data_IF_274996366862
#
_entry.id   IF_274996366862
#
_cell.length_a   1.000
_cell.length_b   1.000
_cell.length_c   1.000
_cell.angle_alpha   90.00
_cell.angle_beta   90.00
_cell.angle_gamma   90.00
#
_symmetry.space_group_name_H-M   'P 1'
#
loop_
_entity.id
_entity.type
_entity.pdbx_description
1 polymer ?
#
# COMPACT_ATOMS: atom_id res chain seq x y z
N UNK A 1 -2.64 11.42 -22.81
CA UNK A 1 -2.18 10.38 -21.82
C UNK A 1 -2.63 9.81 -20.59
N UNK A 2 -3.36 10.60 -19.36
CA UNK A 2 -3.64 10.63 -18.07
C UNK A 2 -4.93 9.48 -18.57
N UNK A 3 -5.64 9.92 -19.21
CA UNK A 3 -7.04 9.09 -19.73
C UNK A 3 -6.74 7.51 -20.18
N UNK A 4 -6.05 7.65 -20.64
CA UNK A 4 -5.64 5.86 -21.51
C UNK A 4 -5.58 4.83 -19.72
N UNK A 5 -4.40 5.82 -19.05
CA UNK A 5 -3.77 4.84 -18.32
C UNK A 5 -5.05 4.32 -16.76
N UNK A 6 -5.75 5.60 -16.71
CA UNK A 6 -7.12 5.03 -16.17
C UNK A 6 -8.37 4.20 -16.54
N UNK A 7 -8.48 4.33 -18.00
CA UNK A 7 -8.95 3.52 -18.50
C UNK A 7 -8.22 1.80 -18.59
N UNK A 8 -7.32 1.82 -18.55
CA UNK A 8 -6.67 0.41 -18.69
C UNK A 8 -6.63 0.01 -16.97
N UNK A 9 -6.57 1.04 -15.82
CA UNK A 9 -6.73 0.57 -14.39
C UNK A 9 -7.89 0.04 -14.19
N UNK A 10 -9.17 0.75 -14.54
CA UNK A 10 -10.17 0.22 -15.21
C UNK A 10 -10.87 -1.07 -15.42
N UNK A 11 -10.13 -1.77 -16.17
CA UNK A 11 -10.47 -2.83 -17.41
C UNK A 11 -9.45 -3.74 -16.56
N UNK A 12 -8.68 -3.67 -15.81
CA UNK A 12 -7.92 -4.79 -15.06
C UNK A 12 -8.74 -4.85 -13.57
N UNK A 13 -9.28 -3.92 -13.31
CA UNK A 13 -10.32 -3.81 -11.85
C UNK A 13 -11.47 -5.06 -12.45
N UNK A 14 -11.84 -4.61 -13.69
CA UNK A 14 -13.11 -5.68 -14.49
C UNK A 14 -12.77 -6.60 -14.70
N UNK A 15 -11.96 -6.69 -14.92
CA UNK A 15 -11.05 -8.44 -15.64
C UNK A 15 -10.59 -8.86 -14.25
N UNK A 16 -10.43 -8.48 -12.94
CA UNK A 16 -10.38 -8.96 -11.66
C UNK A 16 -11.54 -9.32 -11.28
N UNK A 17 -12.38 -8.44 -11.04
CA UNK A 17 -14.08 -8.73 -10.64
C UNK A 17 -14.62 -9.80 -11.71
N UNK A 18 -14.17 -10.06 -12.93
CA UNK A 18 -15.14 -11.21 -13.34
C UNK A 18 -14.61 -12.04 -13.05
N UNK A 19 -13.56 -12.70 -13.14
CA UNK A 19 -12.45 -13.73 -12.47
C UNK A 19 -12.48 -13.97 -11.45
N UNK A 20 -12.63 -13.56 -10.75
CA UNK A 20 -12.95 -13.40 -9.18
C UNK A 20 -11.57 -13.44 -8.60
N UNK A 21 -10.45 -12.90 -8.91
CA UNK A 21 -9.35 -12.42 -8.93
C UNK A 21 -9.29 -11.66 -7.23
N UNK A 22 -8.31 -12.69 -6.49
CA UNK A 22 -7.66 -11.86 -5.17
C UNK A 22 -6.79 -10.92 -5.15
N UNK A 23 -5.68 -10.93 -6.22
CA UNK A 23 -4.49 -9.86 -6.67
C UNK A 23 -5.06 -9.58 -7.62
N UNK A 24 -4.62 -7.80 -7.41
CA UNK A 24 -4.63 -6.86 -8.52
C UNK A 24 -3.44 -6.33 -8.81
N UNK A 25 -3.24 -6.20 -9.84
CA UNK A 25 -1.35 -4.87 -10.21
C UNK A 25 -2.24 -4.12 -11.22
N UNK A 26 -1.91 -2.69 -10.73
CA UNK A 26 -1.52 -1.54 -11.31
C UNK A 26 -0.01 -1.02 -11.77
N UNK A 27 0.69 -1.58 -11.51
CA UNK A 27 2.45 -2.20 -11.78
C UNK A 27 2.32 -1.63 -13.08
N UNK A 28 3.37 -0.85 -13.32
CA UNK A 28 3.19 0.23 -15.04
C UNK A 28 2.36 1.12 -15.53
N UNK A 29 1.45 1.74 -14.62
CA UNK A 29 0.33 2.15 -14.79
C UNK A 29 1.02 3.62 -14.12
N UNK A 30 1.08 4.86 -15.11
CA UNK A 30 1.54 6.22 -14.16
C UNK A 30 0.51 6.70 -14.04
N UNK A 31 -0.39 6.19 -13.31
CA UNK A 31 -1.61 6.92 -12.13
C UNK A 31 -1.08 7.75 -11.43
N UNK A 32 -2.37 9.53 -11.58
CA UNK A 32 -1.94 10.61 -10.68
C UNK A 32 -2.79 10.24 -8.95
N UNK A 33 -2.51 10.70 -8.38
CA UNK A 33 -2.84 10.63 -7.16
C UNK A 33 -4.51 10.59 -6.91
N UNK A 34 -4.95 11.88 -7.71
CA UNK A 34 -6.57 11.78 -8.33
C UNK A 34 -6.97 10.98 -9.31
N UNK A 35 -6.34 10.28 -10.23
CA UNK A 35 -6.56 8.98 -10.59
C UNK A 35 -6.64 7.85 -10.07
N UNK A 36 -5.71 7.56 -9.18
CA UNK A 36 -5.88 6.87 -7.45
C UNK A 36 -7.16 6.57 -6.89
N UNK A 37 -7.31 8.01 -6.44
CA UNK A 37 -8.61 8.24 -6.14
C UNK A 37 -9.87 7.63 -6.38
N UNK A 38 -9.95 8.03 -7.49
CA UNK A 38 -11.38 8.09 -8.71
C UNK A 38 -11.27 6.66 -8.69
N UNK A 39 -9.89 5.26 -8.38
CA UNK A 39 -10.53 4.06 -8.55
C UNK A 39 -11.17 3.48 -7.70
N UNK A 40 -10.87 3.90 -6.25
CA UNK A 40 -10.89 3.42 -4.89
C UNK A 40 -12.80 2.97 -4.75
N UNK A 41 -13.72 3.88 -5.63
CA UNK A 41 -14.80 3.27 -5.15
C UNK A 41 -15.27 2.05 -5.98
N UNK A 42 -14.50 1.91 -7.16
CA UNK A 42 -14.51 0.62 -7.85
C UNK A 42 -13.93 -0.34 -7.23
N UNK A 43 -12.91 -0.20 -6.98
CA UNK A 43 -12.01 -1.37 -6.15
C UNK A 43 -12.80 -2.08 -4.90
N UNK A 44 -13.24 -1.09 -4.17
CA UNK A 44 -14.85 -1.66 -2.71
C UNK A 44 -15.47 -2.64 -3.50
N UNK A 45 -15.83 -1.92 -4.54
CA UNK A 45 -16.90 -3.04 -4.85
C UNK A 45 -16.57 -4.39 -5.40
N UNK A 46 -15.42 -4.61 -5.59
CA UNK A 46 -14.29 -5.78 -5.59
C UNK A 46 -14.31 -6.68 -4.59
N UNK A 47 -14.91 -7.65 -3.83
CA UNK A 47 -14.41 -7.44 -2.46
C UNK A 47 -13.44 -8.72 -2.20
N UNK A 48 -13.38 -9.84 -3.45
CA UNK A 48 -12.29 -10.63 -3.90
C UNK A 48 -10.93 -9.86 -3.88
N UNK A 49 -10.44 -8.79 -3.92
CA UNK A 49 -9.33 -8.22 -4.43
C UNK A 49 -8.71 -8.18 -2.60
N UNK A 50 -8.13 -8.33 -2.38
CA UNK A 50 -7.30 -8.86 -1.36
C UNK A 50 -5.78 -8.11 -1.10
N UNK A 51 -4.86 -8.35 -2.40
CA UNK A 51 -3.90 -8.37 -2.91
C UNK A 51 -3.80 -7.13 -3.73
N UNK A 52 -3.12 -6.05 -3.53
CA UNK A 52 -3.37 -4.98 -4.21
C UNK A 52 -1.73 -4.24 -4.25
N UNK A 53 -1.57 -4.76 -5.76
CA UNK A 53 -0.40 -4.33 -6.12
C UNK A 53 -0.01 -2.75 -6.80
N UNK A 54 0.83 -1.69 -5.84
CA UNK A 54 0.60 -0.45 -6.54
C UNK A 54 2.25 -0.10 -6.93
N UNK A 55 3.37 -0.99 -7.27
CA UNK A 55 4.23 -0.62 -7.16
C UNK A 55 4.74 0.37 -8.34
N UNK A 56 5.88 1.36 -8.78
CA UNK A 56 5.59 2.26 -9.56
C UNK A 56 4.65 3.04 -9.50
N UNK A 57 3.85 3.03 -8.84
CA UNK A 57 3.07 4.71 -9.04
C UNK A 57 3.70 5.86 -8.29
N UNK A 58 3.69 6.40 -9.13
CA UNK A 58 4.56 7.72 -9.54
C UNK A 58 4.15 8.89 -8.29
N UNK A 59 3.53 8.66 -7.41
CA UNK A 59 3.34 10.07 -6.26
C UNK A 59 4.31 9.71 -4.88
N UNK A 60 4.10 10.89 -4.62
CA UNK A 60 4.76 11.25 -3.48
C UNK A 60 3.84 10.52 -2.24
N UNK A 61 2.35 10.67 -2.69
CA UNK A 61 1.08 10.40 -1.56
C UNK A 61 0.34 9.63 -1.29
N UNK A 62 -0.74 9.10 -1.09
CA UNK A 62 -1.85 8.04 -1.15
C UNK A 62 -2.97 9.00 -1.11
N UNK A 63 -4.00 8.82 -1.85
CA UNK A 63 -5.02 9.36 -1.36
C UNK A 63 -5.44 8.65 -0.08
N UNK A 64 -6.60 9.23 0.58
CA UNK A 64 -7.53 8.90 1.80
C UNK A 64 -8.07 8.13 1.62
N UNK A 65 -8.81 8.17 0.64
CA UNK A 65 -10.25 6.57 -0.03
C UNK A 65 -8.94 5.67 0.21
N UNK A 66 -7.79 5.05 -0.40
CA UNK A 66 -7.06 4.04 0.07
C UNK A 66 -7.02 2.98 1.12
N UNK A 67 -7.57 4.03 2.43
CA UNK A 67 -8.03 3.50 3.60
C UNK A 67 -9.34 2.71 3.88
N UNK A 68 -10.64 2.98 2.76
CA UNK A 68 -11.67 2.67 2.78
C UNK A 68 -10.97 0.90 2.19
N UNK A 69 -10.09 0.47 1.61
CA UNK A 69 -10.14 -1.10 1.46
C UNK A 69 -9.71 -1.47 2.54
N UNK A 70 -10.57 -2.15 3.65
CA UNK A 70 -10.26 -2.78 4.22
C UNK A 70 -10.19 -4.05 4.50
N UNK A 71 -10.83 -4.95 3.98
CA UNK A 71 -10.58 -5.93 3.06
C UNK A 71 -9.28 -6.73 2.45
N UNK A 72 -8.25 -5.70 2.86
CA UNK A 72 -6.71 -5.88 2.05
C UNK A 72 -6.04 -6.63 2.71
N UNK A 73 -5.35 -7.82 2.63
CA UNK A 73 -4.34 -8.47 3.15
C UNK A 73 -3.01 -8.52 3.15
N UNK A 74 -3.02 -7.75 1.20
CA UNK A 74 -1.38 -7.10 1.07
C UNK A 74 -1.49 -6.07 0.72
N UNK A 75 -0.64 -5.39 0.69
CA UNK A 75 -0.39 -4.11 0.00
C UNK A 75 1.27 -3.83 -0.42
N UNK A 76 1.36 -3.72 -1.68
CA UNK A 76 2.79 -3.72 -1.84
C UNK A 76 2.88 -1.86 -3.16
N UNK A 77 3.70 -1.43 -2.45
CA UNK A 77 3.83 -0.03 -2.51
C UNK A 77 5.27 0.51 -2.97
N UNK A 78 6.31 -0.61 -3.04
CA UNK A 78 7.96 -0.85 -3.07
C UNK A 78 8.27 0.21 -4.48
N UNK A 79 8.98 1.04 -4.71
CA UNK A 79 10.05 1.49 -5.31
C UNK A 79 9.15 2.27 -6.06
N UNK A 80 8.18 3.13 -5.01
CA UNK A 80 7.30 4.59 -5.90
C UNK A 80 8.05 5.77 -4.97
N UNK A 81 7.53 6.81 -5.39
CA UNK A 81 8.14 8.07 -4.75
C UNK A 81 8.13 8.45 -3.57
N UNK A 82 6.77 7.39 -2.71
CA UNK A 82 6.52 7.85 -1.58
C UNK A 82 7.77 8.14 -0.40
N UNK A 83 6.78 9.30 -0.31
CA UNK A 83 7.57 10.14 1.37
C UNK A 83 7.60 9.92 2.54
N UNK A 84 5.60 9.43 3.24
CA UNK A 84 4.81 9.12 4.17
C UNK A 84 3.78 8.31 3.88
N UNK A 85 3.55 7.46 4.69
CA UNK A 85 2.57 6.35 4.88
C UNK A 85 1.26 7.40 5.60
N UNK A 86 0.08 7.32 5.19
CA UNK A 86 -0.94 8.03 5.76
C UNK A 86 -1.25 7.68 6.81
N UNK A 87 -2.08 8.53 8.14
CA UNK A 87 -2.24 7.47 9.19
C UNK A 87 -3.37 6.89 8.74
N UNK A 88 -4.66 6.91 7.46
CA UNK A 88 -5.37 5.77 7.66
C UNK A 88 -4.84 4.43 7.54
N UNK A 89 -3.78 4.20 7.34
CA UNK A 89 -3.14 2.85 6.83
C UNK A 89 -3.34 2.25 8.32
N UNK A 90 -3.55 2.73 9.87
CA UNK A 90 -4.05 1.62 10.63
C UNK A 90 -5.93 0.84 10.12
N UNK A 91 -6.46 1.55 9.50
CA UNK A 91 -7.88 0.83 9.22
C UNK A 91 -7.50 0.25 8.25
N UNK A 92 -6.76 -0.66 8.08
CA UNK A 92 -6.28 -1.82 7.13
C UNK A 92 -6.08 -2.69 8.18
N UNK A 93 -6.65 -3.49 9.14
CA UNK A 93 -6.95 -3.97 9.94
C UNK A 93 -6.48 -5.33 9.92
N UNK A 94 -6.89 -6.24 8.59
CA UNK A 94 -7.10 -7.25 7.85
C UNK A 94 -5.60 -7.66 7.24
N UNK A 95 -4.84 -6.42 7.27
CA UNK A 95 -3.28 -6.29 6.13
C UNK A 95 -2.33 -7.42 7.22
N UNK A 96 -1.83 -8.61 6.43
CA UNK A 96 -0.62 -9.55 6.83
C UNK A 96 0.38 -8.77 6.14
N UNK A 97 0.50 -8.47 5.15
CA UNK A 97 1.55 -8.11 4.53
C UNK A 97 1.90 -6.53 4.21
N UNK A 98 3.02 -5.35 4.27
CA UNK A 98 3.14 -4.51 3.61
C UNK A 98 4.18 -3.92 3.55
N UNK A 99 4.34 -3.75 2.06
CA UNK A 99 5.74 -3.52 1.20
C UNK A 99 5.75 -2.52 0.99
N UNK A 100 6.79 -1.67 1.34
CA UNK A 100 7.08 -0.31 1.05
C UNK A 100 8.69 0.28 0.79
N UNK A 101 9.51 -0.99 0.61
CA UNK A 101 11.01 -1.29 -0.40
C UNK A 101 11.39 -0.53 -0.68
N UNK A 102 12.12 0.48 -0.89
CA UNK A 102 12.76 1.06 -2.39
C UNK A 102 11.88 2.71 -2.30
N UNK A 103 11.04 2.95 -1.24
CA UNK A 103 10.64 4.27 -1.25
C UNK A 103 11.30 5.16 -0.78
N UNK A 104 10.89 7.00 -0.67
CA UNK A 104 11.54 7.77 -0.18
C UNK A 104 11.24 8.13 0.88
N UNK A 105 10.52 7.21 1.77
CA UNK A 105 9.89 6.97 2.99
C UNK A 105 10.73 7.15 4.31
N UNK A 106 10.59 8.68 4.48
CA UNK A 106 11.17 9.22 5.99
C UNK A 106 11.06 8.53 7.67
N UNK A 107 9.54 8.52 7.58
CA UNK A 107 9.10 8.17 8.82
C UNK A 107 7.72 7.29 8.55
N UNK A 108 7.32 6.75 9.76
CA UNK A 108 5.96 5.89 9.80
C UNK A 108 5.20 6.23 10.52
N UNK A 109 3.83 6.50 10.25
CA UNK A 109 2.87 6.68 11.38
C UNK A 109 2.67 6.15 12.54
N UNK A 110 2.16 6.66 13.70
CA UNK A 110 1.37 5.64 14.98
C UNK A 110 0.71 4.83 14.98
N UNK A 111 -0.13 5.04 13.58
CA UNK A 111 -1.29 4.21 13.51
C UNK A 111 -0.74 2.39 12.93
N UNK A 112 0.66 2.77 12.68
CA UNK A 112 0.87 1.68 12.25
C UNK A 112 1.33 0.68 13.02
N UNK A 113 1.28 0.63 14.31
CA UNK A 113 0.84 0.13 15.55
C UNK A 113 -0.43 -0.68 15.49
N UNK A 114 -1.58 -0.62 14.80
CA UNK A 114 -3.25 -0.77 14.57
C UNK A 114 -3.16 -1.99 13.81
N UNK A 115 -2.02 -2.43 12.72
CA UNK A 115 -2.03 -3.45 12.08
C UNK A 115 -1.53 -4.64 12.52
N UNK A 116 -2.83 -4.40 13.90
CA UNK A 116 -2.00 -6.19 14.96
C UNK A 116 -2.29 -7.48 14.05
N UNK A 117 -2.38 -7.79 12.84
CA UNK A 117 -2.61 -8.84 12.03
C UNK A 117 -1.43 -9.04 11.46
N UNK A 118 -0.71 -8.01 11.29
CA UNK A 118 0.59 -7.99 10.08
C UNK A 118 1.72 -8.77 10.73
N UNK A 119 2.35 -9.67 9.89
CA UNK A 119 3.52 -10.31 9.73
C UNK A 119 4.58 -10.51 8.98
N UNK A 120 4.52 -9.21 7.98
CA UNK A 120 5.78 -9.23 7.13
C UNK A 120 5.43 -7.54 7.07
N UNK A 121 6.26 -6.32 7.33
CA UNK A 121 6.56 -5.42 7.60
C UNK A 121 8.40 -5.22 6.51
N UNK A 122 7.84 -4.87 5.44
CA UNK A 122 9.35 -4.53 4.27
C UNK A 122 9.38 -3.19 4.34
N UNK A 123 10.74 -2.67 4.83
CA UNK A 123 11.29 -0.98 4.64
C UNK A 123 12.20 -0.63 4.15
N UNK A 124 13.05 -1.97 3.80
CA UNK A 124 14.66 -1.80 3.40
C UNK A 124 14.42 -0.96 2.32
N UNK A 125 15.67 0.09 2.02
CA UNK A 125 16.47 1.21 1.41
C UNK A 125 15.25 2.14 1.51
N UNK A 126 14.80 2.47 2.59
CA UNK A 126 13.85 3.30 3.09
C UNK A 126 14.90 4.46 3.41
N UNK A 127 14.71 5.93 3.28
CA UNK A 127 15.20 7.05 4.28
C UNK A 127 14.99 6.73 5.74
N UNK A 128 14.05 5.90 5.91
CA UNK A 128 13.99 6.19 7.61
C UNK A 128 14.90 5.72 8.74
N UNK A 129 14.58 6.79 9.83
CA UNK A 129 16.25 7.13 10.62
C UNK A 129 15.23 7.02 11.70
N UNK A 130 13.90 6.26 12.33
CA UNK A 130 13.47 5.95 13.31
C UNK A 130 11.99 5.33 13.35
N UNK A 131 11.54 4.40 14.34
CA UNK A 131 10.24 3.77 14.24
C UNK A 131 9.49 4.11 15.03
N UNK A 132 8.22 4.64 14.84
CA UNK A 132 7.34 4.88 15.79
C UNK A 132 7.14 3.91 17.02
N UNK A 133 6.98 3.96 18.42
CA UNK A 133 6.98 3.42 19.40
C UNK A 133 5.88 2.21 19.17
N UNK A 134 4.95 2.57 18.07
CA UNK A 134 3.86 1.53 17.97
C UNK A 134 4.10 0.75 17.49
N UNK A 135 5.34 0.16 16.41
CA UNK A 135 5.70 -0.76 16.01
C UNK A 135 5.88 -1.82 17.07
N UNK A 136 5.83 -1.24 18.18
CA UNK A 136 6.17 -2.54 19.28
C UNK A 136 4.55 -3.58 19.59
N UNK A 137 3.12 -2.38 19.05
CA UNK A 137 2.47 -3.25 19.07
C UNK A 137 1.52 -4.48 17.66
N UNK A 138 2.90 -4.27 16.94
CA UNK A 138 2.82 -5.66 15.95
C UNK A 138 2.96 -7.15 16.46
N UNK A 139 2.08 -7.35 17.48
CA UNK A 139 2.53 -8.75 17.92
C UNK A 139 2.63 -10.08 17.18
N UNK A 140 1.84 -10.11 15.87
CA UNK A 140 2.08 -10.62 14.88
C UNK A 140 3.25 -10.97 14.25
N UNK A 141 3.73 -9.81 14.25
CA UNK A 141 4.67 -9.53 13.33
C UNK A 141 6.24 -10.49 13.42
N UNK A 142 6.36 -11.26 12.30
CA UNK A 142 7.74 -12.26 12.10
C UNK A 142 8.28 -11.27 11.09
N UNK A 143 8.51 -10.89 10.45
CA UNK A 143 9.64 -10.42 9.36
C UNK A 143 9.31 -8.74 9.21
N UNK A 144 10.84 -8.00 9.81
CA UNK A 144 10.26 -7.04 9.44
C UNK A 144 11.76 -6.03 8.81
N UNK A 145 12.07 -5.87 7.56
CA UNK A 145 13.20 -5.97 6.64
C UNK A 145 13.70 -4.47 7.15
N UNK A 146 14.37 -4.26 7.83
CA UNK A 146 15.11 -2.95 7.99
C UNK A 146 16.08 -2.79 7.19
N UNK A 147 16.82 -3.70 6.14
CA UNK A 147 18.25 -3.40 5.48
C UNK A 147 18.10 -1.99 4.67
N UNK A 148 19.51 -1.12 4.75
CA UNK A 148 19.35 -0.12 4.44
C UNK A 148 19.02 0.95 4.64
N UNK A 149 17.83 0.93 5.45
CA UNK A 149 17.67 2.30 6.47
C UNK A 149 18.31 3.22 7.07
N UNK A 150 18.18 4.60 7.17
CA UNK A 150 19.05 5.10 8.03
C UNK A 150 18.95 4.86 9.74
N UNK A 151 18.32 3.67 10.12
CA UNK A 151 18.18 3.36 11.49
C UNK A 151 19.69 3.37 12.04
N UNK A 152 20.03 3.94 13.14
CA UNK A 152 21.79 3.88 13.75
C UNK A 152 21.54 3.24 14.98
#
# INVERSE_FOLDING_TARGET
MGHQELREAEQRIDEARASGSEALTLRGLSLRLEELAALVPKLAQVPSITDLDLRGFGSAALPESVGQLTNLTTLRLGGTSLTGVPEWIGQLTNLTTLRLSGTGLTELPESVGQLTNLTTLNLAGTGLTELPESVGQLTNLTTLNLAGTGLT
#
